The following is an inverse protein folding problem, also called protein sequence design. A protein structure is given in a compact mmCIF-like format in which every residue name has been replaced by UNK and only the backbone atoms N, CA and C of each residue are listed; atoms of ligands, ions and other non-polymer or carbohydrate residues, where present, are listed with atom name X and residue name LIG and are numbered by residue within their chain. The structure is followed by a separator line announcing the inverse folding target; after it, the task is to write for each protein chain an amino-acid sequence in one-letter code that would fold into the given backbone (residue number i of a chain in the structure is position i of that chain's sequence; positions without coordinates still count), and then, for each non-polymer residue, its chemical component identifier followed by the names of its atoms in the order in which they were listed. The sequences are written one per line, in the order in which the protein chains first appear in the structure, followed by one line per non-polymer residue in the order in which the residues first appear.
data_IF_940957420436
#
_entry.id   IF_940957420436
#
_cell.length_a   1.000
_cell.length_b   1.000
_cell.length_c   1.000
_cell.angle_alpha   90.00
_cell.angle_beta   90.00
_cell.angle_gamma   90.00
#
_symmetry.space_group_name_H-M   'P 1'
#
loop_
_entity.id
_entity.type
_entity.pdbx_description
1 polymer ?
#
# COMPACT_ATOMS: atom_id res chain seq x y z
N UNK A 1 9.00 -2.40 -5.58
CA UNK A 1 8.37 -2.49 -4.61
C UNK A 1 7.62 -3.67 -4.32
N UNK A 2 6.68 -3.85 -2.70
CA UNK A 2 6.48 -5.00 -2.34
C UNK A 2 5.03 -5.53 -3.04
N UNK A 3 4.63 -4.55 -3.36
CA UNK A 3 3.07 -4.88 -4.04
C UNK A 3 3.31 -5.29 -5.68
N UNK A 4 3.97 -4.61 -6.21
CA UNK A 4 4.52 -5.53 -7.40
C UNK A 4 5.39 -6.57 -7.35
N UNK A 5 5.65 -6.99 -6.60
CA UNK A 5 6.60 -8.42 -6.30
C UNK A 5 5.00 -9.58 -5.71
N UNK A 6 4.07 -8.94 -5.45
CA UNK A 6 2.54 -9.79 -4.66
C UNK A 6 1.94 -9.96 -5.96
N UNK A 7 2.15 -9.21 -6.96
CA UNK A 7 1.02 -8.95 -8.25
C UNK A 7 1.77 -9.90 -9.12
N UNK A 8 2.89 -10.10 -9.23
CA UNK A 8 3.91 -11.43 -9.69
C UNK A 8 3.47 -12.69 -8.99
N UNK A 9 2.91 -12.77 -8.13
CA UNK A 9 3.35 -13.93 -6.96
C UNK A 9 1.47 -14.76 -7.39
N UNK A 10 0.91 -13.42 -7.54
CA UNK A 10 -0.53 -13.74 -8.24
C UNK A 10 -0.65 -14.17 -9.57
N UNK A 11 -0.10 -13.93 -10.23
CA UNK A 11 -0.33 -13.91 -11.85
C UNK A 11 0.28 -15.46 -11.82
N UNK A 12 1.54 -15.69 -11.36
CA UNK A 12 2.45 -17.18 -11.39
C UNK A 12 1.26 -18.28 -11.09
N UNK A 13 0.70 -17.93 -8.95
CA UNK A 13 -0.01 -19.03 -8.90
C UNK A 13 -1.80 -18.90 -9.81
N UNK A 14 -1.95 -18.01 -10.74
CA UNK A 14 -3.36 -18.48 -11.08
C UNK A 14 -3.00 -19.12 -12.10
N UNK A 15 -1.55 -18.73 -13.28
CA UNK A 15 -1.02 -20.06 -14.58
C UNK A 15 -0.61 -21.50 -13.84
N UNK A 16 -0.01 -21.42 -12.39
CA UNK A 16 0.03 -22.97 -11.76
C UNK A 16 -1.77 -23.41 -11.77
N UNK A 17 -2.38 -22.78 -11.29
CA UNK A 17 -3.63 -23.26 -10.97
C UNK A 17 -4.43 -23.59 -12.17
N UNK A 18 -4.37 -23.40 -13.30
CA UNK A 18 -4.88 -23.25 -14.77
C UNK A 18 -4.28 -24.99 -14.99
N UNK A 19 -2.94 -25.08 -14.84
CA UNK A 19 -2.97 -26.74 -14.85
C UNK A 19 -2.38 -27.74 -13.95
N UNK A 20 -2.92 -27.26 -12.86
CA UNK A 20 -3.29 -28.15 -11.36
C UNK A 20 -4.97 -28.30 -11.27
N UNK A 21 -5.52 -29.20 -11.70
CA UNK A 21 -6.71 -29.62 -11.12
C UNK A 21 -7.59 -29.52 -9.50
N UNK A 22 -6.49 -30.60 -9.25
CA UNK A 22 -7.08 -31.30 -7.48
C UNK A 22 -6.20 -29.75 -6.55
N UNK A 23 -5.13 -28.68 -7.30
CA UNK A 23 -4.94 -27.69 -6.14
C UNK A 23 -5.53 -26.45 -6.12
N UNK A 24 -6.10 -26.56 -7.39
CA UNK A 24 -7.21 -25.19 -8.18
C UNK A 24 -7.40 -24.61 -6.84
N UNK A 25 -8.30 -24.88 -6.04
CA UNK A 25 -9.30 -24.00 -5.12
C UNK A 25 -7.81 -23.71 -4.16
N UNK A 26 -7.01 -24.60 -3.48
CA UNK A 26 -5.74 -23.72 -2.57
C UNK A 26 -5.49 -22.55 -3.08
N UNK A 27 -4.68 -22.75 -3.99
CA UNK A 27 -3.84 -22.02 -5.38
C UNK A 27 -4.83 -20.40 -5.25
N UNK A 28 -5.98 -20.29 -5.91
CA UNK A 28 -7.44 -19.24 -5.91
C UNK A 28 -7.03 -18.83 -4.56
N UNK A 29 -7.63 -19.69 -3.55
CA UNK A 29 -7.78 -18.72 -1.82
C UNK A 29 -6.49 -18.66 -1.98
N UNK A 30 -5.12 -18.72 -1.68
CA UNK A 30 -3.98 -17.88 -0.89
C UNK A 30 -3.84 -16.88 -2.59
N UNK A 31 -3.95 -16.63 -3.54
CA UNK A 31 -3.67 -15.69 -4.32
C UNK A 31 -4.82 -14.71 -4.40
N UNK A 32 -6.52 -14.98 -3.46
CA UNK A 32 -7.04 -13.79 -3.51
C UNK A 32 -6.31 -13.35 -1.66
N UNK A 33 -6.62 -14.25 -1.03
CA UNK A 33 -5.85 -13.45 0.58
C UNK A 33 -4.54 -12.74 -0.04
N UNK A 34 -3.78 -13.01 -0.62
CA UNK A 34 -2.25 -11.81 -0.76
C UNK A 34 -2.54 -10.76 -1.29
N UNK A 35 -4.26 -11.41 -2.45
CA UNK A 35 -4.27 -9.57 -3.11
C UNK A 35 -4.71 -8.98 -1.62
N UNK A 36 -6.06 -9.68 -0.87
CA UNK A 36 -6.40 -8.77 0.18
C UNK A 36 -5.47 -8.00 0.69
N UNK A 37 -4.21 -9.03 1.17
CA UNK A 37 -3.12 -8.14 2.44
C UNK A 37 -2.78 -7.18 1.76
N UNK A 38 -2.68 -7.25 0.21
CA UNK A 38 -1.66 -5.97 -0.63
C UNK A 38 -2.25 -5.23 -0.81
N UNK A 39 -4.00 -5.32 -1.09
CA UNK A 39 -4.48 -4.52 -0.90
C UNK A 39 -4.85 -3.40 0.13
N UNK A 40 -4.83 -4.03 1.37
CA UNK A 40 -4.86 -3.36 2.37
C UNK A 40 -3.32 -2.54 3.31
N UNK A 41 -2.52 -3.16 2.94
CA UNK A 41 -1.44 -2.32 2.86
C UNK A 41 -1.02 -1.00 2.46
N UNK A 42 -1.47 -1.61 0.71
CA UNK A 42 -1.81 -0.34 0.02
C UNK A 42 -2.02 1.01 0.36
N UNK A 43 -3.16 0.74 0.63
CA UNK A 43 -4.25 1.85 1.60
C UNK A 43 -4.39 2.13 2.84
N UNK A 44 -3.56 1.03 3.82
CA UNK A 44 -2.62 2.16 4.56
C UNK A 44 -1.30 2.76 4.58
N UNK A 45 -0.80 2.28 3.73
CA UNK A 45 0.43 3.37 3.27
C UNK A 45 0.22 4.95 2.89
N UNK A 46 -0.76 4.92 1.60
CA UNK A 46 -1.80 6.01 1.07
C UNK A 46 -2.08 6.70 2.19
N UNK A 47 -2.98 6.19 3.32
CA UNK A 47 -2.99 6.90 4.31
C UNK A 47 -2.03 7.81 5.42
N UNK A 48 -1.48 6.71 5.23
CA UNK A 48 -0.03 7.27 6.12
C UNK A 48 0.33 8.64 5.68
N UNK A 49 0.62 7.94 4.27
CA UNK A 49 1.56 9.39 3.22
C UNK A 49 0.80 10.32 3.76
N UNK A 50 -0.81 10.29 3.09
CA UNK A 50 -1.76 11.50 3.23
C UNK A 50 -1.79 11.96 4.97
N UNK A 51 -1.52 11.58 5.87
CA UNK A 51 -1.55 12.35 7.08
C UNK A 51 -0.42 12.94 7.56
N UNK A 52 1.06 12.62 7.00
CA UNK A 52 2.13 12.71 6.80
C UNK A 52 2.36 14.43 6.17
N UNK A 53 2.01 13.83 5.19
CA UNK A 53 1.83 15.28 4.50
C UNK A 53 0.56 16.50 4.59
N UNK A 54 0.12 16.17 5.43
CA UNK A 54 -0.98 17.51 5.83
C UNK A 54 -0.39 17.54 7.35
N UNK A 55 0.47 16.92 7.76
CA UNK A 55 1.44 17.21 9.14
C UNK A 55 2.65 18.42 8.60
N UNK A 56 3.88 17.85 7.96
CA UNK A 56 4.55 18.29 7.20
C UNK A 56 3.75 19.98 7.06
N UNK A 57 2.53 20.15 5.44
CA UNK A 57 2.16 21.51 5.85
C UNK A 57 1.98 22.06 6.69
N UNK A 58 1.02 21.89 8.00
CA UNK A 58 0.71 22.65 8.90
C UNK A 58 1.93 23.01 9.49
N UNK A 59 3.18 21.76 9.92
CA UNK A 59 3.99 22.56 10.56
C UNK A 59 4.94 23.47 9.62
N UNK A 60 5.01 23.51 8.35
CA UNK A 60 5.50 24.37 7.85
C UNK A 60 4.98 25.49 8.06
N UNK A 61 3.31 25.89 7.89
CA UNK A 61 3.05 26.60 8.04
C UNK A 61 2.99 27.57 9.63
N UNK A 62 2.94 26.73 10.13
CA UNK A 62 3.59 27.29 11.46
C UNK A 62 4.84 28.27 11.75
N UNK A 63 5.78 27.33 10.79
CA UNK A 63 7.27 28.04 11.12
C UNK A 63 7.15 29.36 10.41
N UNK A 64 6.76 28.94 9.05
CA UNK A 64 6.20 30.38 8.37
C UNK A 64 5.64 31.94 9.28
N UNK A 65 5.02 31.10 10.05
CA UNK A 65 3.98 32.55 10.84
C UNK A 65 5.09 32.59 12.05
N UNK A 66 5.56 31.75 12.48
CA UNK A 66 6.63 31.81 14.12
C UNK A 66 7.99 32.79 13.17
N UNK A 67 8.11 33.00 12.33
CA UNK A 67 9.38 33.67 11.33
C UNK A 67 9.04 34.87 11.06
N UNK A 68 7.26 34.73 10.78
CA UNK A 68 6.93 36.58 10.58
C UNK A 68 6.59 37.23 12.33
N UNK A 69 6.24 36.16 12.49
CA UNK A 69 6.46 37.09 14.59
C UNK A 69 7.26 37.54 15.02
N UNK A 70 8.52 37.20 15.40
CA UNK A 70 9.90 37.26 15.64
C UNK A 70 10.40 38.37 14.51
N UNK A 71 10.34 38.84 13.30
CA UNK A 71 10.05 39.59 12.89
C UNK A 71 9.50 41.16 12.82
N UNK A 72 8.37 40.99 13.01
CA UNK A 72 7.88 42.21 13.79
C UNK A 72 7.47 42.61 15.21
#
# INVERSE_FOLDING_TARGET
DLIGKAQVVILHGHQLAANHHYALNLICQQCNELRHHSDLLSEEIKRKQMHLQKTLELHTRLQQVEFRGTVL
#
